data_IF_886214180855
#
_entry.id   IF_886214180855
#
_cell.length_a   1.000
_cell.length_b   1.000
_cell.length_c   1.000
_cell.angle_alpha   90.00
_cell.angle_beta   90.00
_cell.angle_gamma   90.00
#
_symmetry.space_group_name_H-M   'P 1'
#
loop_
_entity.id
_entity.type
_entity.pdbx_description
1 polymer ?
#
# COMPACT_ATOMS: atom_id res chain seq x y z
N UNK A 1 14.11 20.02 1.26
CA UNK A 1 13.33 18.77 0.74
C UNK A 1 15.08 18.06 0.45
N UNK A 2 15.28 16.44 1.29
CA UNK A 2 16.44 16.04 0.67
C UNK A 2 16.51 15.00 -1.04
N UNK A 3 16.98 15.07 -1.62
CA UNK A 3 16.99 14.97 -2.82
C UNK A 3 17.55 12.97 -2.53
N UNK A 4 16.53 12.01 -2.70
CA UNK A 4 16.28 10.69 -2.86
C UNK A 4 16.90 9.94 -4.07
N UNK A 5 18.44 10.21 -3.73
CA UNK A 5 19.21 9.53 -5.03
C UNK A 5 19.06 7.83 -4.56
N UNK A 6 19.85 7.48 -5.46
CA UNK A 6 20.43 6.09 -5.27
C UNK A 6 21.42 5.87 -4.85
N UNK A 7 22.14 5.24 -3.71
CA UNK A 7 23.04 4.81 -3.25
C UNK A 7 24.24 4.73 -4.18
N UNK A 8 24.44 4.17 -5.36
CA UNK A 8 25.43 4.58 -6.06
C UNK A 8 25.21 5.64 -7.52
N UNK A 9 24.59 6.91 -6.78
CA UNK A 9 24.69 7.97 -7.94
C UNK A 9 25.80 9.17 -7.52
N UNK A 10 26.81 8.97 -8.47
CA UNK A 10 28.05 9.71 -8.53
C UNK A 10 27.61 11.39 -8.34
N UNK A 11 26.87 11.74 -8.98
CA UNK A 11 26.21 13.00 -9.35
C UNK A 11 25.30 13.75 -8.74
N UNK A 12 25.33 14.20 -7.64
CA UNK A 12 24.60 14.37 -6.59
C UNK A 12 23.89 15.72 -7.15
N UNK A 13 22.80 16.46 -6.63
CA UNK A 13 22.56 18.40 -6.95
C UNK A 13 23.56 19.24 -6.76
N UNK A 14 24.25 18.74 -5.40
CA UNK A 14 25.49 19.82 -5.10
C UNK A 14 26.52 19.84 -6.19
N UNK A 15 27.17 18.27 -6.36
CA UNK A 15 27.90 18.19 -7.40
C UNK A 15 27.26 18.81 -8.97
N UNK A 16 26.28 18.64 -9.36
CA UNK A 16 25.72 19.44 -10.65
C UNK A 16 25.55 20.98 -10.43
N UNK A 17 25.24 21.68 -9.57
CA UNK A 17 25.63 22.59 -9.33
C UNK A 17 26.78 23.14 -9.04
N UNK A 18 27.73 22.68 -8.64
CA UNK A 18 28.91 22.89 -8.30
C UNK A 18 29.68 23.06 -10.24
N UNK A 19 29.02 21.89 -10.92
CA UNK A 19 29.98 22.09 -12.45
C UNK A 19 29.41 22.59 -13.08
N UNK A 20 28.06 23.40 -13.05
CA UNK A 20 27.61 24.82 -13.85
C UNK A 20 27.93 26.22 -13.02
N UNK A 21 28.57 26.34 -12.06
CA UNK A 21 29.32 27.47 -11.40
C UNK A 21 30.49 27.75 -11.95
N UNK A 22 31.14 26.35 -12.50
CA UNK A 22 32.42 26.63 -12.10
C UNK A 22 33.03 27.12 -13.77
N UNK A 23 33.97 27.78 -13.64
CA UNK A 23 34.51 28.48 -14.94
C UNK A 23 35.80 27.20 -15.59
N UNK A 24 36.32 26.04 -14.59
CA UNK A 24 37.17 25.29 -14.81
C UNK A 24 36.96 24.43 -15.97
N UNK A 25 38.19 24.01 -16.86
CA UNK A 25 37.80 23.49 -17.86
C UNK A 25 37.37 22.11 -17.50
N UNK A 26 36.88 20.91 -18.48
CA UNK A 26 36.12 19.66 -18.56
C UNK A 26 36.61 18.64 -17.74
N UNK A 27 38.37 18.58 -17.90
CA UNK A 27 39.54 17.85 -17.88
C UNK A 27 39.66 18.32 -16.04
N UNK A 28 39.59 19.00 -15.57
CA UNK A 28 39.94 19.17 -14.28
C UNK A 28 38.52 18.93 -13.50
N UNK A 29 37.14 19.36 -13.82
CA UNK A 29 36.24 19.29 -13.12
C UNK A 29 35.88 17.48 -13.27
N UNK A 30 36.24 16.66 -14.74
CA UNK A 30 36.28 15.51 -14.47
C UNK A 30 37.10 14.45 -13.29
N UNK A 31 38.43 14.79 -12.97
CA UNK A 31 39.02 14.64 -12.11
C UNK A 31 38.97 14.90 -11.19
N UNK A 32 38.11 15.70 -10.46
CA UNK A 32 37.81 16.18 -9.41
C UNK A 32 37.07 15.42 -8.62
N UNK A 33 36.14 15.29 -9.67
CA UNK A 33 34.77 14.20 -8.83
C UNK A 33 35.10 12.79 -9.59
N UNK A 34 35.63 12.22 -10.13
CA UNK A 34 35.42 11.23 -10.49
C UNK A 34 34.74 10.51 -11.45
N UNK A 35 34.31 11.46 -12.29
CA UNK A 35 32.93 11.73 -13.58
C UNK A 35 33.80 11.79 -14.76
N UNK A 36 33.16 11.05 -16.16
CA UNK A 36 33.52 11.56 -17.43
C UNK A 36 32.93 12.88 -17.73
N UNK A 37 34.13 12.96 -18.33
CA UNK A 37 34.01 14.64 -19.06
C UNK A 37 32.74 14.60 -19.91
N UNK A 38 32.26 13.95 -20.57
CA UNK A 38 31.24 13.82 -21.24
C UNK A 38 29.95 14.22 -20.30
N UNK A 39 29.71 13.47 -19.41
CA UNK A 39 29.07 13.59 -17.89
C UNK A 39 29.33 15.21 -17.48
N UNK A 40 30.40 15.95 -17.30
CA UNK A 40 30.53 17.39 -17.26
C UNK A 40 30.31 18.24 -18.39
N UNK A 41 30.15 17.69 -19.59
CA UNK A 41 29.97 18.89 -20.80
C UNK A 41 28.09 18.45 -20.61
N UNK A 42 27.99 17.58 -20.27
CA UNK A 42 26.17 17.43 -20.10
C UNK A 42 25.66 18.38 -19.25
N UNK A 43 26.02 18.21 -18.08
CA UNK A 43 25.49 19.02 -16.57
C UNK A 43 25.82 20.39 -16.96
N UNK A 44 26.96 21.29 -17.37
CA UNK A 44 27.22 22.44 -17.61
C UNK A 44 26.20 23.05 -18.38
N UNK A 45 25.77 22.29 -19.97
CA UNK A 45 24.76 22.83 -20.45
C UNK A 45 23.77 22.62 -20.23
N UNK A 46 23.02 22.05 -19.22
CA UNK A 46 21.72 21.92 -18.76
C UNK A 46 21.24 22.98 -17.90
N UNK A 47 19.85 23.61 -17.85
CA UNK A 47 19.56 25.03 -17.48
C UNK A 47 19.34 23.97 -15.81
N UNK A 48 18.50 23.24 -15.73
CA UNK A 48 18.47 22.96 -14.08
C UNK A 48 19.61 21.93 -14.10
N UNK A 49 19.45 21.45 -12.34
CA UNK A 49 20.04 20.46 -11.64
C UNK A 49 19.06 19.32 -11.26
N UNK A 50 17.82 19.47 -11.18
CA UNK A 50 17.17 18.55 -10.21
C UNK A 50 16.36 17.52 -11.55
N UNK A 51 16.39 16.62 -10.67
CA UNK A 51 16.16 15.54 -11.58
C UNK A 51 14.49 15.34 -12.40
N UNK A 52 14.52 15.36 -13.73
CA UNK A 52 12.90 15.70 -14.25
C UNK A 52 12.38 14.37 -14.17
N UNK A 53 11.28 14.26 -14.00
CA UNK A 53 10.70 12.49 -14.19
C UNK A 53 10.70 12.11 -15.22
N UNK A 54 11.33 11.07 -15.08
CA UNK A 54 11.53 10.16 -16.55
C UNK A 54 10.05 9.21 -16.82
N UNK A 55 9.82 10.23 -17.99
CA UNK A 55 8.16 9.04 -18.65
C UNK A 55 7.44 9.92 -20.18
N UNK A 56 6.39 9.59 -20.46
CA UNK A 56 5.38 10.89 -21.16
C UNK A 56 5.20 11.68 -20.11
N UNK A 57 4.85 13.18 -20.92
CA UNK A 57 4.20 14.04 -20.06
C UNK A 57 3.25 14.23 -19.68
N UNK A 58 2.35 13.24 -21.18
CA UNK A 58 0.91 13.11 -20.62
C UNK A 58 1.28 11.71 -19.83
N UNK A 59 0.32 11.10 -18.87
CA UNK A 59 0.52 9.97 -18.40
C UNK A 59 -0.69 9.17 -18.71
N UNK A 60 -0.81 8.98 -20.20
CA UNK A 60 -2.38 7.69 -20.45
C UNK A 60 -1.99 6.39 -20.57
N UNK A 61 -3.34 5.61 -20.52
CA UNK A 61 -2.67 4.70 -20.76
C UNK A 61 -2.74 3.97 -22.32
N UNK A 62 -2.16 3.09 -22.54
CA UNK A 62 -2.24 2.97 -24.19
C UNK A 62 -3.14 1.58 -24.79
N UNK A 63 -3.87 1.22 -23.10
CA UNK A 63 -5.19 0.24 -23.22
C UNK A 63 -6.23 0.44 -22.94
N UNK A 64 -6.24 1.94 -21.91
CA UNK A 64 -7.90 2.50 -21.78
C UNK A 64 -8.40 3.55 -22.76
N UNK A 65 -9.23 3.69 -22.76
CA UNK A 65 -10.12 4.79 -23.64
C UNK A 65 -10.44 5.98 -22.51
N UNK A 66 -10.07 7.01 -23.12
CA UNK A 66 -10.86 7.78 -22.26
C UNK A 66 -12.09 8.07 -21.02
N UNK A 67 -13.42 7.15 -22.14
CA UNK A 67 -14.33 6.55 -21.50
C UNK A 67 -14.07 5.78 -20.48
N UNK A 68 -13.26 4.37 -20.82
CA UNK A 68 -13.08 3.50 -19.76
C UNK A 68 -12.59 4.49 -18.52
N UNK A 69 -11.90 5.07 -18.75
CA UNK A 69 -10.76 6.12 -17.47
C UNK A 69 -11.91 6.32 -16.62
N UNK A 70 -12.88 7.15 -17.60
CA UNK A 70 -14.08 7.68 -16.89
C UNK A 70 -15.01 7.30 -16.08
N UNK A 71 -15.52 6.16 -16.53
CA UNK A 71 -16.18 5.27 -16.27
C UNK A 71 -15.64 4.58 -14.38
N UNK A 72 -14.56 4.15 -14.90
CA UNK A 72 -13.24 3.91 -13.44
C UNK A 72 -13.37 4.59 -12.63
N UNK A 73 -13.20 5.89 -12.92
CA UNK A 73 -12.94 6.40 -11.82
C UNK A 73 -14.36 7.55 -11.43
N UNK A 74 -14.98 7.10 -11.63
CA UNK A 74 -16.84 7.46 -11.32
C UNK A 74 -17.28 6.32 -10.40
N UNK A 75 -17.18 4.90 -10.95
CA UNK A 75 -17.22 4.01 -10.17
C UNK A 75 -16.75 4.44 -8.96
N UNK A 76 -15.35 4.03 -9.04
CA UNK A 76 -14.65 4.13 -7.69
C UNK A 76 -15.01 5.11 -6.68
N UNK A 77 -15.12 6.32 -6.99
CA UNK A 77 -15.95 7.49 -6.22
C UNK A 77 -17.31 7.35 -5.35
N UNK A 78 -17.96 6.39 -6.35
CA UNK A 78 -19.46 6.15 -5.95
C UNK A 78 -19.33 4.85 -4.91
N UNK A 79 -18.87 4.19 -5.17
CA UNK A 79 -18.59 2.71 -4.60
C UNK A 79 -18.04 2.55 -3.58
N UNK A 80 -16.73 3.00 -3.77
CA UNK A 80 -15.67 3.13 -2.31
C UNK A 80 -15.57 1.60 -2.56
N UNK A 81 -15.59 0.77 -3.24
CA UNK A 81 -15.18 -0.71 -3.16
C UNK A 81 -13.44 -0.65 -3.06
N UNK A 82 -12.78 -2.13 -2.64
CA UNK A 82 -11.65 -2.31 -2.55
C UNK A 82 -10.94 -2.62 -4.22
N UNK A 83 -10.03 -2.78 -4.41
CA UNK A 83 -9.45 -2.54 -6.05
C UNK A 83 -9.66 -4.05 -6.82
N UNK A 84 -9.79 -4.74 -6.35
CA UNK A 84 -10.40 -6.42 -7.05
C UNK A 84 -11.87 -6.21 -6.90
N UNK A 85 -12.49 -5.76 -5.79
CA UNK A 85 -14.16 -6.00 -5.91
C UNK A 85 -14.40 -4.75 -7.50
N UNK A 86 -13.71 -3.60 -7.49
CA UNK A 86 -13.88 -2.56 -8.39
C UNK A 86 -13.71 -3.62 -10.12
N UNK A 87 -12.55 -4.31 -9.88
CA UNK A 87 -12.30 -5.34 -11.09
C UNK A 87 -13.39 -6.02 -11.74
N UNK A 88 -13.62 -7.07 -10.50
CA UNK A 88 -15.06 -7.91 -10.90
C UNK A 88 -16.31 -7.14 -11.73
N UNK A 89 -16.77 -5.81 -10.67
CA UNK A 89 -17.74 -5.21 -11.54
C UNK A 89 -17.43 -4.71 -12.27
N UNK A 90 -16.04 -4.29 -12.88
CA UNK A 90 -16.21 -3.65 -14.19
C UNK A 90 -15.75 -4.58 -14.99
N UNK A 91 -15.20 -5.86 -15.27
CA UNK A 91 -15.12 -6.87 -15.88
C UNK A 91 -16.67 -7.03 -16.80
N UNK A 92 -17.37 -7.19 -16.72
CA UNK A 92 -18.69 -6.91 -17.61
C UNK A 92 -18.18 -5.72 -18.47
N UNK A 93 -18.41 -4.51 -18.19
CA UNK A 93 -18.32 -3.46 -18.93
C UNK A 93 -16.98 -2.90 -20.16
N UNK A 94 -16.06 -3.77 -18.92
CA UNK A 94 -14.81 -3.30 -20.07
C UNK A 94 -13.64 -4.96 -19.80
N UNK A 95 -14.30 -5.66 -20.86
CA UNK A 95 -13.22 -7.24 -20.89
C UNK A 95 -11.97 -7.26 -20.79
N UNK A 96 -11.30 -6.47 -21.46
CA UNK A 96 -9.82 -6.04 -21.48
C UNK A 96 -9.03 -5.49 -20.22
N UNK A 97 -10.05 -4.94 -19.18
CA UNK A 97 -9.68 -4.60 -18.00
C UNK A 97 -8.33 -5.34 -16.98
N UNK A 98 -7.29 -5.20 -16.86
CA UNK A 98 -6.61 -6.13 -16.44
C UNK A 98 -6.47 -4.94 -14.68
N UNK A 99 -5.76 -6.00 -14.01
CA UNK A 99 -5.56 -5.34 -12.49
C UNK A 99 -4.39 -4.42 -12.06
N UNK A 100 -3.66 -4.32 -13.42
CA UNK A 100 -2.17 -3.51 -13.18
C UNK A 100 -2.83 -1.92 -13.90
N UNK A 101 -3.79 -2.19 -15.22
CA UNK A 101 -4.38 -1.23 -15.99
C UNK A 101 -5.19 -0.31 -15.17
N UNK A 102 -6.47 -0.62 -14.43
CA UNK A 102 -7.14 -0.26 -13.25
C UNK A 102 -6.24 0.50 -12.03
N UNK A 103 -5.09 -0.06 -11.43
CA UNK A 103 -4.25 0.26 -10.36
C UNK A 103 -3.84 1.32 -10.84
N UNK A 104 -3.31 1.33 -11.92
CA UNK A 104 -2.10 2.00 -12.96
C UNK A 104 -3.30 3.48 -13.02
N UNK A 105 -4.35 3.09 -13.36
CA UNK A 105 -6.00 4.27 -13.82
C UNK A 105 -5.97 5.08 -12.63
N UNK A 106 -6.61 4.57 -11.63
CA UNK A 106 -6.30 4.99 -9.86
C UNK A 106 -5.21 5.57 -9.41
N UNK A 107 -4.28 4.95 -9.40
CA UNK A 107 -3.01 6.07 -8.89
C UNK A 107 -2.73 7.55 -9.65
N UNK A 108 -3.01 7.37 -11.37
CA UNK A 108 -2.69 8.82 -11.92
C UNK A 108 -4.16 9.73 -11.21
N UNK A 109 -5.17 9.33 -11.07
CA UNK A 109 -6.31 9.93 -10.43
C UNK A 109 -6.12 10.33 -8.70
N UNK A 110 -5.05 9.62 -8.50
CA UNK A 110 -5.24 9.97 -6.70
C UNK A 110 -5.98 9.14 -5.89
N UNK A 111 -6.97 8.48 -6.61
CA UNK A 111 -7.81 7.48 -5.91
C UNK A 111 -7.54 5.71 -5.55
N UNK A 112 -5.71 5.71 -6.16
CA UNK A 112 -6.21 4.38 -5.70
C UNK A 112 -6.27 3.75 -3.83
N UNK A 113 -5.55 4.96 -3.09
CA UNK A 113 -6.34 5.46 -1.25
C UNK A 113 -8.08 5.28 -1.53
N UNK A 114 -8.74 4.51 -0.93
CA UNK A 114 -10.02 4.85 -0.30
C UNK A 114 -9.75 5.37 0.89
N UNK A 115 -10.82 7.20 0.15
CA UNK A 115 -11.00 7.71 1.73
C UNK A 115 -11.19 7.07 2.82
N UNK A 116 -10.85 7.70 4.15
CA UNK A 116 -11.53 6.62 5.28
C UNK A 116 -12.95 7.93 5.52
N UNK A 117 -13.42 7.02 5.60
CA UNK A 117 -15.06 7.28 5.15
C UNK A 117 -14.79 7.61 6.71
N UNK A 118 -15.24 8.96 7.36
CA UNK A 118 -15.86 8.96 9.18
C UNK A 118 -17.41 8.08 9.04
N UNK A 119 -17.18 6.74 8.84
CA UNK A 119 -18.31 6.12 9.14
C UNK A 119 -18.92 6.29 10.20
N UNK A 120 -18.64 7.42 11.25
CA UNK A 120 -19.07 7.20 12.81
C UNK A 120 -18.55 5.77 13.29
N UNK A 121 -17.39 5.25 13.25
CA UNK A 121 -16.69 4.43 13.49
C UNK A 121 -15.76 4.72 14.68
N UNK A 122 -16.01 3.84 15.98
CA UNK A 122 -15.02 4.49 16.64
C UNK A 122 -13.58 3.99 16.69
N UNK A 123 -12.44 5.21 16.50
CA UNK A 123 -11.41 5.04 16.24
C UNK A 123 -10.63 3.56 16.06
N UNK A 124 -10.04 3.17 15.17
CA UNK A 124 -9.80 1.41 15.81
C UNK A 124 -8.55 1.46 16.65
N UNK A 125 -9.46 1.09 17.75
CA UNK A 125 -7.92 1.02 19.16
C UNK A 125 -7.22 -0.30 18.55
N UNK A 126 -5.95 0.00 18.62
CA UNK A 126 -5.05 -1.12 19.14
C UNK A 126 -5.54 -2.10 19.91
N UNK A 127 -5.42 -3.42 19.44
CA UNK A 127 -5.11 -4.35 20.48
C UNK A 127 -4.56 -3.83 21.67
N UNK A 128 -4.75 -4.14 23.57
CA UNK A 128 -3.70 -3.99 24.14
C UNK A 128 -2.56 -5.11 23.94
N UNK A 129 -1.26 -4.32 24.14
CA UNK A 129 -0.45 -5.36 24.06
C UNK A 129 -0.16 -6.25 25.44
N UNK A 130 -0.10 -7.18 25.42
CA UNK A 130 -0.42 -8.25 26.55
C UNK A 130 1.09 -9.21 26.37
N UNK A 131 2.50 -9.03 27.58
CA UNK A 131 3.41 -10.06 27.74
C UNK A 131 3.08 -11.72 26.90
N UNK A 132 3.66 -12.41 27.02
CA UNK A 132 3.38 -13.73 26.42
C UNK A 132 3.17 -14.54 27.78
N UNK A 133 2.20 -15.10 27.55
CA UNK A 133 0.93 -15.99 28.53
C UNK A 133 -0.40 -15.76 28.75
N UNK A 134 -1.04 -14.44 27.89
CA UNK A 134 -2.35 -14.19 27.82
C UNK A 134 -2.97 -14.04 26.91
N UNK A 135 -4.10 -14.56 27.05
CA UNK A 135 -5.22 -14.87 25.72
C UNK A 135 -6.11 -13.67 25.61
N UNK A 136 -6.71 -12.91 24.56
CA UNK A 136 -7.63 -12.15 24.61
C UNK A 136 -8.81 -13.09 24.14
N UNK A 137 -10.03 -12.94 24.92
CA UNK A 137 -11.59 -13.46 24.36
C UNK A 137 -12.21 -12.66 24.10
N UNK A 138 -12.43 -12.49 22.95
CA UNK A 138 -14.19 -11.74 22.71
C UNK A 138 -15.02 -12.79 22.34
N UNK A 139 -16.42 -11.96 22.83
CA UNK A 139 -17.92 -12.32 22.91
C UNK A 139 -18.62 -11.65 21.95
N UNK A 140 -18.64 -12.05 20.66
CA UNK A 140 -19.77 -11.21 20.07
C UNK A 140 -20.89 -12.04 19.83
N UNK A 141 -22.10 -11.12 20.28
CA UNK A 141 -23.21 -11.68 19.68
C UNK A 141 -23.85 -11.52 18.62
N UNK A 142 -24.12 -12.63 18.06
CA UNK A 142 -24.66 -12.64 16.73
C UNK A 142 -26.51 -12.83 16.67
N UNK A 143 -27.04 -12.03 16.14
CA UNK A 143 -28.14 -12.00 16.03
C UNK A 143 -28.71 -13.22 14.94
N UNK A 144 -29.57 -13.92 14.99
CA UNK A 144 -29.72 -14.72 12.88
C UNK A 144 -31.74 -15.02 13.68
N UNK A 145 -32.33 -15.00 12.29
CA UNK A 145 -33.85 -15.34 11.92
C UNK A 145 -34.32 -16.53 13.18
N UNK A 146 -33.41 -17.44 13.78
CA UNK A 146 -33.32 -18.52 14.65
C UNK A 146 -33.13 -18.24 16.13
N UNK A 147 -32.67 -16.75 16.89
CA UNK A 147 -32.58 -16.26 18.08
C UNK A 147 -30.86 -15.99 17.99
N UNK A 148 -30.35 -15.80 19.44
CA UNK A 148 -28.71 -15.44 20.11
C UNK A 148 -28.51 -16.08 19.77
N UNK A 149 -26.79 -15.89 19.17
CA UNK A 149 -26.06 -16.72 18.91
C UNK A 149 -24.51 -15.98 19.39
N UNK A 150 -23.76 -16.69 20.20
CA UNK A 150 -22.71 -16.60 21.14
C UNK A 150 -21.03 -16.71 20.01
N UNK A 151 -20.46 -16.17 19.62
CA UNK A 151 -19.26 -16.09 18.92
C UNK A 151 -18.36 -15.82 20.35
N UNK A 152 -17.41 -17.29 20.66
CA UNK A 152 -16.47 -17.04 21.28
C UNK A 152 -14.59 -17.12 20.45
N UNK A 153 -14.41 -15.90 20.02
CA UNK A 153 -13.10 -15.55 19.31
C UNK A 153 -11.68 -15.62 20.81
N UNK A 154 -11.10 -16.77 20.47
CA UNK A 154 -9.51 -16.36 21.31
C UNK A 154 -8.35 -16.33 20.49
N UNK A 155 -7.60 -15.00 20.54
CA UNK A 155 -6.25 -14.50 19.92
C UNK A 155 -5.14 -14.42 21.09
N UNK A 156 -3.94 -15.86 20.08
CA UNK A 156 -2.96 -15.39 21.08
C UNK A 156 -1.66 -14.89 20.55
N UNK A 157 -1.47 -13.85 21.66
CA UNK A 157 -0.44 -12.61 21.13
C UNK A 157 0.87 -13.63 21.05
N UNK A 158 1.78 -13.95 19.77
CA UNK A 158 2.91 -14.66 19.75
C UNK A 158 3.70 -13.20 19.24
N UNK A 159 4.30 -13.05 20.46
CA UNK A 159 5.35 -12.09 19.40
C UNK A 159 5.64 -12.36 18.21
N UNK A 160 5.90 -11.31 17.29
CA UNK A 160 6.63 -11.24 16.29
C UNK A 160 6.04 -11.55 14.38
N UNK A 161 5.13 -11.86 14.72
CA UNK A 161 4.10 -12.10 13.37
C UNK A 161 3.11 -11.11 12.84
N UNK A 162 2.76 -10.36 11.94
CA UNK A 162 1.75 -9.75 11.82
C UNK A 162 0.77 -10.56 11.41
N UNK A 163 -0.85 -10.36 12.22
CA UNK A 163 -1.74 -11.10 11.96
C UNK A 163 -1.95 -10.94 10.58
N UNK A 164 -2.16 -12.74 10.25
CA UNK A 164 -2.45 -13.29 9.06
C UNK A 164 -3.69 -13.29 9.42
N UNK A 165 -4.71 -12.78 8.30
CA UNK A 165 -5.77 -13.12 8.10
C UNK A 165 -5.90 -14.51 7.37
N UNK A 166 -5.88 -15.94 8.35
CA UNK A 166 -5.62 -17.11 8.03
C UNK A 166 -7.35 -17.71 7.65
N UNK A 167 -8.03 -17.29 6.85
CA UNK A 167 -9.42 -17.88 6.96
C UNK A 167 -9.20 -19.01 6.93
N UNK A 168 -8.87 -19.82 7.97
CA UNK A 168 -8.58 -21.55 8.05
C UNK A 168 -10.24 -21.60 8.13
N UNK A 169 -11.11 -22.29 6.94
CA UNK A 169 -12.08 -23.14 6.94
C UNK A 169 -11.64 -24.73 7.57
N UNK A 170 -11.77 -25.28 8.80
CA UNK A 170 -11.25 -26.96 8.59
C UNK A 170 -12.23 -26.79 9.75
N UNK A 171 -12.89 -28.21 9.91
CA UNK A 171 -14.01 -28.32 11.08
C UNK A 171 -13.02 -28.95 12.19
N UNK A 172 -13.74 -28.70 13.14
CA UNK A 172 -14.63 -29.79 13.92
C UNK A 172 -15.60 -29.37 14.99
N UNK A 173 -17.01 -29.62 14.34
CA UNK A 173 -18.44 -28.96 14.70
C UNK A 173 -18.63 -30.55 16.22
N UNK A 174 -17.79 -29.63 16.96
CA UNK A 174 -18.19 -30.06 18.56
C UNK A 174 -19.54 -29.34 19.27
N UNK A 175 -20.56 -29.71 19.51
CA UNK A 175 -21.70 -29.20 20.36
C UNK A 175 -21.28 -29.26 21.61
N UNK A 176 -20.75 -28.21 22.33
CA UNK A 176 -20.23 -28.00 23.68
C UNK A 176 -21.72 -27.64 24.29
N UNK A 177 -22.28 -28.71 24.89
CA UNK A 177 -23.16 -28.42 25.39
C UNK A 177 -23.22 -27.59 27.20
N UNK A 178 -23.65 -26.30 27.16
CA UNK A 178 -23.58 -25.43 27.77
C UNK A 178 -23.27 -25.83 29.39
N UNK A 179 -23.51 -27.08 29.68
CA UNK A 179 -23.01 -27.65 31.38
C UNK A 179 -21.85 -28.36 31.37
N UNK A 180 -20.69 -28.13 30.84
CA UNK A 180 -19.35 -28.88 30.91
C UNK A 180 -18.51 -27.99 30.90
N UNK A 181 -18.02 -27.25 32.06
CA UNK A 181 -17.25 -25.98 32.33
C UNK A 181 -17.24 -26.33 33.50
N UNK A 182 -17.31 -27.60 34.36
CA UNK A 182 -16.33 -27.34 35.62
C UNK A 182 -14.77 -27.76 35.44
N UNK A 183 -13.93 -26.95 36.17
CA UNK A 183 -12.54 -26.87 36.44
C UNK A 183 -11.31 -27.54 35.20
N UNK A 184 -10.75 -26.45 34.35
CA UNK A 184 -9.80 -26.28 33.80
C UNK A 184 -8.49 -26.02 34.64
N UNK A 185 -8.39 -26.69 35.65
CA UNK A 185 -7.23 -26.33 36.56
C UNK A 185 -6.13 -26.86 35.89
N UNK A 186 -5.16 -25.36 35.77
CA UNK A 186 -3.82 -25.67 35.21
C UNK A 186 -2.77 -26.31 36.32
N UNK A 187 -2.17 -27.39 35.78
CA UNK A 187 -1.36 -27.63 36.77
C UNK A 187 0.20 -26.76 36.35
N UNK A 188 1.02 -26.20 37.15
CA UNK A 188 2.19 -26.08 36.80
C UNK A 188 3.24 -26.71 35.70
#
# INVERSE_FOLDING_TARGET
>A
MGQVLHGCATTTEAVRRAIQNSQESLRALAKRYGINQKTVAKWKMRKTVTDLPTGPKDAKSTVLSIEDEAIIVAFRKHTLLPLDDCLYALQATIPHLTRSSLHRCLQRHGISRLPDVEDGKPAKQKFKTYPIGFFHIDIAEVQTAEGKLYLYVAIKTLKGLPPTSSSAKSGQRTKIDSNSIRSITCRD
#
